data_IF_213543132775
#
_entry.id   IF_213543132775
#
_cell.length_a   1.000
_cell.length_b   1.000
_cell.length_c   1.000
_cell.angle_alpha   90.00
_cell.angle_beta   90.00
_cell.angle_gamma   90.00
#
_symmetry.space_group_name_H-M   'P 1'
#
loop_
_entity.id
_entity.type
_entity.pdbx_description
1 polymer ?
#
# COMPACT_ATOMS: atom_id res chain seq x y z
N UNK A 1 15.60 -16.20 1.91
CA UNK A 1 14.39 -15.87 2.47
C UNK A 1 14.06 -15.33 3.33
N UNK A 2 12.97 -14.52 4.50
CA UNK A 2 12.38 -14.45 5.81
C UNK A 2 11.83 -15.44 5.83
N UNK A 3 11.99 -16.09 7.24
CA UNK A 3 10.52 -16.77 8.10
C UNK A 3 9.46 -16.12 7.79
N UNK A 4 8.29 -16.68 7.30
CA UNK A 4 7.12 -16.01 7.76
C UNK A 4 6.86 -15.32 9.17
N UNK A 5 7.45 -16.44 10.69
CA UNK A 5 7.44 -16.17 11.12
C UNK A 5 8.07 -14.52 12.19
N UNK A 6 9.01 -14.18 11.26
CA UNK A 6 9.86 -13.41 11.58
C UNK A 6 9.66 -11.87 11.21
N UNK A 7 8.93 -12.06 10.19
CA UNK A 7 7.50 -11.20 9.36
C UNK A 7 6.39 -10.68 10.27
N UNK A 8 5.72 -12.20 10.54
CA UNK A 8 5.18 -12.17 12.02
C UNK A 8 5.01 -10.95 13.16
N UNK A 9 6.00 -11.51 13.41
CA UNK A 9 6.36 -10.72 14.37
C UNK A 9 7.02 -8.93 14.62
N UNK A 10 7.20 -8.78 13.23
CA UNK A 10 7.32 -7.40 13.11
C UNK A 10 6.34 -6.55 12.69
N UNK A 11 5.14 -7.65 12.03
CA UNK A 11 3.86 -6.51 11.80
C UNK A 11 2.60 -7.04 12.96
N UNK A 12 3.04 -7.78 14.06
CA UNK A 12 2.21 -8.21 14.69
C UNK A 12 0.76 -8.82 13.97
N UNK A 13 0.71 -9.40 13.04
CA UNK A 13 0.17 -10.39 12.78
C UNK A 13 0.62 -11.66 12.81
N UNK A 14 -0.36 -13.22 12.89
CA UNK A 14 -0.04 -14.55 12.76
C UNK A 14 0.38 -14.63 11.63
N UNK A 15 1.48 -15.86 12.15
CA UNK A 15 2.06 -16.13 10.39
C UNK A 15 1.31 -16.94 9.98
N UNK A 16 -0.10 -17.15 9.77
CA UNK A 16 -1.18 -17.75 9.01
C UNK A 16 -1.63 -16.55 8.26
N UNK A 17 -1.81 -15.86 8.58
CA UNK A 17 -2.72 -14.36 7.90
C UNK A 17 -0.88 -14.04 6.85
N UNK A 18 0.21 -14.12 7.48
CA UNK A 18 1.25 -13.39 6.52
C UNK A 18 1.33 -14.37 5.19
N UNK A 19 0.78 -16.07 5.44
CA UNK A 19 0.88 -17.15 4.57
C UNK A 19 -0.10 -16.68 3.37
N UNK A 20 -1.32 -16.20 4.18
CA UNK A 20 -2.34 -15.52 3.30
C UNK A 20 -2.22 -14.40 2.66
N UNK A 21 -1.50 -13.33 3.01
CA UNK A 21 -1.32 -12.62 2.12
C UNK A 21 0.17 -13.02 0.94
N UNK A 22 1.12 -13.52 1.12
CA UNK A 22 1.51 -14.13 0.34
C UNK A 22 0.79 -15.23 -1.01
N UNK A 23 -0.04 -15.93 -0.84
CA UNK A 23 -0.88 -16.18 -1.77
C UNK A 23 -2.60 -15.19 -1.65
N UNK A 24 -1.99 -13.70 -2.21
CA UNK A 24 -2.98 -13.02 -2.08
C UNK A 24 -4.18 -13.45 -1.93
N UNK A 25 -4.53 -14.21 -0.74
CA UNK A 25 -6.18 -14.71 -0.43
C UNK A 25 -6.36 -13.19 0.66
N UNK A 26 -5.90 -12.83 1.06
CA UNK A 26 -6.38 -11.63 2.28
C UNK A 26 -5.78 -10.73 1.92
N UNK A 27 -6.38 -9.12 2.55
CA UNK A 27 -5.82 -8.30 2.04
C UNK A 27 -4.61 -7.63 2.98
N UNK A 28 -4.10 -6.68 2.54
CA UNK A 28 -3.18 -6.59 3.76
C UNK A 28 -3.92 -5.52 4.34
N UNK A 29 -4.04 -5.20 6.01
CA UNK A 29 -4.03 -4.03 6.66
C UNK A 29 -3.86 -2.47 6.24
N UNK A 30 -5.02 -1.57 6.28
CA UNK A 30 -4.76 -0.15 5.63
C UNK A 30 -3.14 0.18 6.45
N UNK A 31 -2.92 0.26 7.59
CA UNK A 31 -2.12 0.37 8.28
C UNK A 31 -0.34 -0.67 7.84
N UNK A 32 -0.10 -1.07 7.61
CA UNK A 32 0.75 -1.94 6.53
C UNK A 32 0.84 -1.10 5.17
N UNK A 33 -0.04 -0.93 4.59
CA UNK A 33 -0.19 -0.32 3.29
C UNK A 33 0.50 0.96 3.87
N UNK A 34 0.20 2.07 4.76
CA UNK A 34 0.62 2.74 4.81
C UNK A 34 2.18 2.92 5.45
N UNK A 35 2.18 2.27 6.16
CA UNK A 35 3.71 1.81 6.78
C UNK A 35 4.98 1.21 5.75
N UNK A 36 4.09 0.48 4.22
CA UNK A 36 5.34 0.24 3.38
C UNK A 36 5.18 1.51 2.04
N UNK A 37 4.08 2.63 2.03
CA UNK A 37 4.46 3.48 1.43
C UNK A 37 5.33 4.35 1.89
N UNK A 38 5.25 4.67 3.28
CA UNK A 38 6.13 5.35 4.00
C UNK A 38 7.94 5.09 3.60
N UNK A 39 8.10 4.04 4.00
CA UNK A 39 9.19 3.13 3.87
C UNK A 39 9.74 2.82 2.45
N UNK A 40 8.89 3.09 1.76
CA UNK A 40 9.56 2.94 -0.24
C UNK A 40 9.05 4.41 -0.66
N UNK A 41 8.50 5.40 -0.04
CA UNK A 41 8.65 6.40 -0.01
C UNK A 41 7.50 6.84 -1.65
N UNK A 42 6.66 5.97 -2.00
CA UNK A 42 5.35 5.36 -2.75
C UNK A 42 4.11 6.46 -2.30
N UNK A 43 3.40 6.82 -3.06
CA UNK A 43 1.61 7.08 -2.93
C UNK A 43 0.70 5.64 -2.05
N UNK A 44 0.46 5.52 -1.23
CA UNK A 44 -0.23 4.32 -0.96
C UNK A 44 -1.36 4.33 -1.83
N UNK A 45 -1.67 4.60 -2.77
CA UNK A 45 -2.99 4.64 -3.99
C UNK A 45 -2.17 3.53 -4.62
N UNK A 46 -0.94 3.82 -5.00
CA UNK A 46 -0.32 2.95 -6.21
C UNK A 46 -0.24 1.49 -5.71
N UNK A 47 0.22 1.30 -4.27
CA UNK A 47 0.11 0.08 -3.75
C UNK A 47 -0.77 -0.53 -3.88
N UNK A 48 -2.40 0.46 -2.91
CA UNK A 48 -3.82 -0.39 -3.21
C UNK A 48 -3.91 -0.54 -4.52
N UNK A 49 -4.07 0.22 -5.33
CA UNK A 49 -4.19 0.18 -7.03
C UNK A 49 -3.92 -0.74 -7.62
N UNK A 50 -2.67 -1.10 -7.20
CA UNK A 50 -1.74 -2.40 -8.07
C UNK A 50 -2.19 -3.19 -7.75
N UNK A 51 -2.20 -3.68 -5.73
CA UNK A 51 -3.01 -4.90 -5.25
C UNK A 51 -4.27 -5.07 -6.07
N UNK A 52 -5.74 -4.18 -6.18
CA UNK A 52 -7.00 -4.39 -6.57
C UNK A 52 -6.86 -4.52 -7.59
N UNK A 53 -5.78 -4.43 -8.76
CA UNK A 53 -5.87 -4.48 -10.18
C UNK A 53 -5.96 -5.93 -10.60
N UNK A 54 -5.63 -6.91 -9.09
CA UNK A 54 -5.59 -8.18 -9.62
C UNK A 54 -6.80 -8.77 -8.91
N UNK A 55 -7.52 -8.22 -8.36
CA UNK A 55 -9.22 -8.83 -7.87
C UNK A 55 -10.01 -8.22 -8.30
N UNK A 56 -10.10 -6.70 -8.90
CA UNK A 56 -11.18 -6.07 -9.11
C UNK A 56 -11.99 -6.74 -10.67
N UNK A 57 -13.51 -6.61 -10.64
CA UNK A 57 -13.78 -7.00 -11.89
C UNK A 57 -13.50 -6.03 -13.44
N UNK A 58 -13.38 -7.01 -14.07
CA UNK A 58 -13.24 -6.64 -15.30
C UNK A 58 -13.82 -5.02 -15.56
N UNK A 59 -14.98 -5.25 -15.45
CA UNK A 59 -15.85 -3.89 -15.84
C UNK A 59 -15.36 -2.37 -14.76
N UNK A 60 -14.45 -2.66 -13.82
CA UNK A 60 -13.66 -1.71 -12.95
C UNK A 60 -12.02 -1.48 -12.75
N UNK A 61 -11.56 -2.65 -13.71
CA UNK A 61 -10.61 -2.58 -14.00
C UNK A 61 -9.82 -1.43 -14.57
N UNK A 62 -10.36 -0.51 -15.96
CA UNK A 62 -9.86 0.64 -16.22
C UNK A 62 -9.61 1.70 -15.43
N UNK A 63 -10.75 2.06 -14.04
CA UNK A 63 -10.99 2.96 -12.93
C UNK A 63 -9.55 2.46 -12.29
N UNK A 64 -9.34 1.31 -11.89
CA UNK A 64 -8.36 1.21 -11.20
C UNK A 64 -6.80 1.52 -11.24
N UNK A 65 -7.19 1.02 -13.08
CA UNK A 65 -5.73 1.34 -13.75
C UNK A 65 -5.57 2.66 -13.79
N UNK A 66 -6.90 3.71 -13.74
CA UNK A 66 -6.71 4.93 -13.62
C UNK A 66 -6.47 5.93 -12.67
N UNK A 67 -6.77 4.89 -11.49
CA UNK A 67 -5.99 5.28 -10.35
C UNK A 67 -4.61 5.35 -10.15
N UNK A 68 -4.40 4.24 -10.28
CA UNK A 68 -2.36 4.04 -10.10
C UNK A 68 -1.96 4.79 -10.90
N UNK A 69 -2.26 4.96 -12.35
CA UNK A 69 -1.20 5.98 -13.08
C UNK A 69 -1.75 7.14 -12.73
N UNK A 70 -2.64 7.85 -12.43
CA UNK A 70 -3.03 8.78 -11.56
C UNK A 70 -1.49 9.49 -10.47
N UNK A 71 -1.94 8.50 -9.45
CA UNK A 71 -1.12 8.58 -7.96
C UNK A 71 0.50 8.37 -8.64
N UNK A 72 0.89 7.40 -9.30
CA UNK A 72 2.09 7.31 -10.17
C UNK A 72 2.95 8.53 -10.40
N UNK A 73 2.42 9.31 -11.41
CA UNK A 73 2.23 10.24 -12.00
C UNK A 73 2.40 11.62 -11.26
N UNK A 74 1.32 11.58 -10.27
CA UNK A 74 1.74 12.64 -9.14
C UNK A 74 2.66 12.32 -8.37
N UNK A 75 3.03 11.58 -8.16
CA UNK A 75 4.33 11.12 -7.67
C UNK A 75 6.00 11.63 -7.87
N UNK A 76 5.97 11.29 -9.53
CA UNK A 76 7.01 11.51 -10.51
C UNK A 76 7.05 13.28 -10.93
N UNK A 77 5.95 13.68 -10.92
CA UNK A 77 6.04 14.96 -11.97
C UNK A 77 5.93 15.84 -10.58
N UNK A 78 5.80 15.63 -9.01
CA UNK A 78 6.06 16.30 -7.74
C UNK A 78 6.82 15.83 -6.91
N UNK A 79 8.27 15.24 -6.71
CA UNK A 79 8.63 13.99 -5.89
C UNK A 79 8.54 15.28 -4.83
N UNK A 80 8.06 16.15 -3.83
CA UNK A 80 7.73 16.62 -2.67
C UNK A 80 6.48 17.12 -2.84
N UNK A 81 4.92 16.15 -3.85
CA UNK A 81 4.37 16.57 -3.53
C UNK A 81 3.92 15.77 -2.02
N UNK A 82 3.21 16.30 -0.88
CA UNK A 82 2.68 15.67 -0.37
C UNK A 82 1.79 15.43 -0.34
N UNK A 83 0.98 14.71 -0.88
CA UNK A 83 -0.07 13.44 -1.86
C UNK A 83 -1.00 13.40 -0.72
N UNK A 84 -1.87 14.38 -0.77
CA UNK A 84 -3.30 14.58 0.16
C UNK A 84 -2.83 14.00 1.36
N UNK A 85 -1.75 13.66 2.38
CA UNK A 85 -1.59 13.14 3.41
C UNK A 85 -0.07 13.55 4.24
N UNK A 86 0.74 14.91 3.69
CA UNK A 86 1.58 15.94 4.48
C UNK A 86 1.29 16.78 4.49
N UNK A 87 -0.51 16.85 5.65
CA UNK A 87 -0.66 18.09 5.90
C UNK A 87 -0.60 17.81 7.70
N UNK A 88 0.45 17.15 8.38
CA UNK A 88 0.73 18.01 10.07
C UNK A 88 2.15 17.96 10.50
N UNK A 89 2.57 19.10 9.74
CA UNK A 89 3.93 19.61 10.76
C UNK A 89 2.61 20.38 12.14
N UNK A 90 3.15 20.27 13.15
CA UNK A 90 3.26 20.61 14.50
C UNK A 90 1.65 19.67 14.91
N UNK A 91 1.57 18.94 15.96
CA UNK A 91 1.25 19.21 17.07
C UNK A 91 1.29 17.73 18.08
N UNK A 92 2.38 17.55 19.15
CA UNK A 92 1.92 17.10 20.21
C UNK A 92 3.54 17.16 20.90
N UNK A 93 3.43 18.04 22.63
CA UNK A 93 4.04 18.54 23.28
C UNK A 93 5.66 17.75 23.75
#
# INVERSE_FOLDING_TARGET
MRSDYALSKRWAVTPSEVSQYRRNRLRFPFAVVLDIADVMDIDPIEIIAGLEYRRCREKDMERVKGAYFKAHCAHFVYPNNPGFFRRKKRFFG
#
